data_IF_346308846669
#
_entry.id   IF_346308846669
#
_cell.length_a   1.000
_cell.length_b   1.000
_cell.length_c   1.000
_cell.angle_alpha   90.00
_cell.angle_beta   90.00
_cell.angle_gamma   90.00
#
_symmetry.space_group_name_H-M   'P 1'
#
loop_
_entity.id
_entity.type
_entity.pdbx_description
1 polymer ?
#
# COMPACT_ATOMS: atom_id res chain seq x y z
N UNK A 1 20.78 4.97 11.97
CA UNK A 1 18.70 3.97 11.52
C UNK A 1 19.67 2.76 11.48
N UNK A 2 19.39 2.17 12.78
CA UNK A 2 19.96 0.35 13.01
C UNK A 2 18.90 -0.03 13.30
N UNK A 3 18.04 -0.50 12.42
CA UNK A 3 16.70 -1.61 12.66
C UNK A 3 17.33 -2.79 12.52
N UNK A 4 16.91 -3.38 14.14
CA UNK A 4 17.57 -4.76 14.65
C UNK A 4 16.17 -5.43 14.80
N UNK A 5 16.37 -5.95 13.57
CA UNK A 5 15.01 -6.62 13.10
C UNK A 5 15.85 -8.52 13.69
N UNK A 6 15.24 -8.74 14.93
CA UNK A 6 14.85 -10.01 15.67
C UNK A 6 14.18 -10.90 14.58
N UNK A 7 14.37 -11.80 13.79
CA UNK A 7 13.73 -12.74 12.77
C UNK A 7 12.01 -12.89 13.05
N UNK A 8 11.67 -12.99 14.31
CA UNK A 8 10.44 -13.30 14.65
C UNK A 8 9.45 -11.92 14.71
N UNK A 9 10.30 -10.86 14.78
CA UNK A 9 9.99 -9.02 14.53
C UNK A 9 9.55 -9.02 13.00
N UNK A 10 10.44 -9.19 12.64
CA UNK A 10 10.27 -8.91 11.01
C UNK A 10 9.16 -10.08 10.34
N UNK A 11 9.02 -10.91 10.61
CA UNK A 11 8.19 -11.85 10.34
C UNK A 11 6.37 -11.67 10.55
N UNK A 12 6.43 -10.75 11.92
CA UNK A 12 4.69 -10.35 12.16
C UNK A 12 4.65 -9.47 11.54
N UNK A 13 5.95 -8.74 11.17
CA UNK A 13 5.46 -7.08 10.07
C UNK A 13 4.91 -7.40 8.86
N UNK A 14 5.75 -8.69 8.68
CA UNK A 14 5.40 -9.24 7.42
C UNK A 14 4.25 -9.34 6.97
N UNK A 15 3.42 -10.52 7.86
CA UNK A 15 2.28 -10.99 7.83
C UNK A 15 1.55 -9.61 8.35
N UNK A 16 1.94 -9.28 8.64
CA UNK A 16 0.39 -7.54 9.21
C UNK A 16 0.46 -7.31 8.14
N UNK A 17 1.68 -6.77 6.99
CA UNK A 17 1.80 -6.19 5.95
C UNK A 17 0.58 -7.17 4.40
N UNK A 18 0.67 -8.30 4.36
CA UNK A 18 0.17 -9.24 3.76
C UNK A 18 -1.75 -8.69 4.04
N UNK A 19 -1.80 -9.05 5.62
CA UNK A 19 -3.48 -9.25 5.97
C UNK A 19 -4.17 -7.77 5.43
N UNK A 20 -3.18 -6.81 5.96
CA UNK A 20 -3.72 -5.63 5.87
C UNK A 20 -3.93 -5.23 4.20
N UNK A 21 -2.75 -5.88 3.50
CA UNK A 21 -3.13 -5.68 1.96
C UNK A 21 -4.20 -6.38 0.98
N UNK A 22 -4.64 -7.56 1.92
CA UNK A 22 -5.55 -8.53 1.34
C UNK A 22 -7.12 -7.82 1.65
N UNK A 23 -7.05 -7.12 3.15
CA UNK A 23 -8.09 -6.60 3.39
C UNK A 23 -8.24 -5.48 2.09
N UNK A 24 -7.33 -4.73 1.99
CA UNK A 24 -7.34 -3.25 1.46
C UNK A 24 -8.12 -3.86 -0.18
N UNK A 25 -7.57 -4.49 -0.61
CA UNK A 25 -8.04 -5.22 -1.92
C UNK A 25 -9.02 -5.71 -1.83
N UNK A 26 -10.09 -6.12 -0.66
CA UNK A 26 -11.10 -6.77 -0.85
C UNK A 26 -12.78 -5.83 -0.22
N UNK A 27 -11.84 -4.32 0.09
CA UNK A 27 -12.59 -3.32 0.09
C UNK A 27 -13.03 -2.41 -1.11
N UNK A 28 -12.07 -3.01 -2.48
CA UNK A 28 -11.82 -2.46 -3.71
C UNK A 28 -12.55 -3.36 -4.75
N UNK A 29 -13.77 -4.47 -4.24
CA UNK A 29 -14.02 -5.31 -4.68
C UNK A 29 -14.93 -5.25 -6.09
N UNK A 30 -14.83 -3.41 -6.09
CA UNK A 30 -15.66 -2.89 -7.50
C UNK A 30 -14.92 -2.54 -8.90
N UNK A 31 -13.87 -2.65 -8.63
CA UNK A 31 -12.83 -2.88 -10.01
C UNK A 31 -13.38 -4.03 -10.81
N UNK A 32 -13.61 -3.85 -11.78
CA UNK A 32 -13.42 -5.11 -13.11
C UNK A 32 -12.10 -5.58 -13.17
N UNK A 33 -11.46 -4.90 -13.78
CA UNK A 33 -9.98 -5.47 -14.02
C UNK A 33 -8.95 -6.74 -12.73
N UNK A 34 -8.73 -7.60 -13.44
CA UNK A 34 -7.49 -8.40 -12.49
C UNK A 34 -6.30 -7.43 -12.13
N UNK A 35 -6.30 -7.12 -13.42
CA UNK A 35 -4.81 -5.99 -12.92
C UNK A 35 -4.77 -4.79 -12.19
N UNK A 36 -5.89 -4.32 -12.42
CA UNK A 36 -6.23 -3.58 -10.65
C UNK A 36 -6.23 -3.88 -9.75
N UNK A 37 -6.33 -4.84 -9.15
CA UNK A 37 -6.44 -5.75 -7.87
C UNK A 37 -5.30 -5.98 -8.00
N UNK A 38 -4.27 -6.54 -8.60
CA UNK A 38 -2.67 -6.34 -8.53
C UNK A 38 -2.14 -5.59 -8.05
N UNK A 39 -2.80 -4.28 -8.63
CA UNK A 39 -2.09 -2.91 -8.51
C UNK A 39 -2.03 -2.40 -7.11
N UNK A 40 -3.59 -2.84 -6.38
CA UNK A 40 -4.12 -1.90 -5.24
C UNK A 40 -3.10 -2.90 -4.23
N UNK A 41 -3.30 -4.16 -4.67
CA UNK A 41 -2.10 -5.00 -3.77
C UNK A 41 -0.77 -4.71 -3.41
N UNK A 42 -0.40 -4.76 -4.35
CA UNK A 42 1.13 -4.21 -4.75
C UNK A 42 1.45 -2.61 -3.98
N UNK A 43 0.39 -2.05 -4.73
CA UNK A 43 0.24 -0.30 -3.64
C UNK A 43 0.16 -0.24 -2.09
N UNK A 44 -0.79 -0.90 -1.54
CA UNK A 44 -0.97 -1.46 -0.02
C UNK A 44 0.11 -1.97 0.62
N UNK A 45 0.91 -3.09 -0.16
CA UNK A 45 2.11 -3.56 0.53
C UNK A 45 3.11 -2.40 0.87
N UNK A 46 3.56 -1.67 -0.45
CA UNK A 46 4.26 -0.67 -0.03
C UNK A 46 4.04 0.59 0.97
N UNK A 47 2.57 0.54 1.02
CA UNK A 47 1.82 1.61 2.25
C UNK A 47 2.50 1.06 3.26
N UNK A 48 1.83 -0.30 3.56
CA UNK A 48 2.31 -0.75 4.76
C UNK A 48 4.28 -1.32 5.40
N UNK A 49 4.68 -1.18 4.33
CA UNK A 49 5.82 -1.28 4.62
C UNK A 49 6.56 0.20 4.73
N UNK A 50 6.13 1.37 4.06
CA UNK A 50 6.31 2.79 4.35
C UNK A 50 5.81 3.45 5.55
N UNK A 51 4.69 2.69 6.37
CA UNK A 51 3.97 2.75 7.86
C UNK A 51 5.44 2.20 8.87
N UNK A 52 5.46 0.96 8.57
CA UNK A 52 6.66 0.07 9.63
C UNK A 52 7.64 1.27 9.38
N UNK A 53 8.62 1.64 8.27
CA UNK A 53 9.83 2.01 8.10
C UNK A 53 9.91 3.66 8.80
N UNK A 54 9.25 4.38 8.73
CA UNK A 54 8.81 5.86 9.05
C UNK A 54 8.16 5.54 10.36
N UNK A 55 7.83 4.45 10.92
CA UNK A 55 6.83 5.10 12.33
C UNK A 55 5.71 5.77 12.26
N UNK A 56 5.38 6.42 11.08
CA UNK A 56 4.47 7.80 10.86
C UNK A 56 3.01 7.61 9.94
N UNK A 57 2.23 7.95 10.61
CA UNK A 57 1.25 8.16 9.43
C UNK A 57 0.98 9.12 8.21
N UNK A 58 2.46 10.15 8.45
CA UNK A 58 2.12 11.13 7.53
C UNK A 58 2.65 10.58 6.14
N UNK A 59 3.57 10.14 5.58
CA UNK A 59 4.20 9.37 4.98
C UNK A 59 3.39 8.29 3.67
N UNK A 60 2.59 7.30 4.76
CA UNK A 60 1.78 6.49 4.02
C UNK A 60 0.05 7.28 3.27
N UNK A 61 0.40 8.49 4.25
CA UNK A 61 -0.86 9.29 3.87
C UNK A 61 -0.68 10.42 2.38
N UNK A 62 0.55 10.67 2.73
CA UNK A 62 1.55 11.04 1.86
C UNK A 62 1.23 10.72 0.18
N UNK A 63 1.37 9.31 0.44
CA UNK A 63 1.66 8.15 -0.85
C UNK A 63 0.33 8.24 -1.56
N UNK A 64 -0.97 7.91 -0.22
CA UNK A 64 -2.25 7.62 -0.65
C UNK A 64 -2.57 8.75 -1.84
N UNK A 65 -2.58 10.22 -1.10
CA UNK A 65 -3.02 10.93 -2.04
C UNK A 65 -2.37 11.29 -3.45
N UNK A 66 -0.74 10.98 -3.34
CA UNK A 66 0.12 10.96 -4.31
C UNK A 66 -0.95 9.99 -5.23
N UNK A 67 -1.44 8.93 -5.24
CA UNK A 67 -1.32 7.55 -5.92
C UNK A 67 -3.12 8.33 -6.49
N UNK A 68 -3.67 8.68 -5.58
CA UNK A 68 -4.96 9.45 -6.36
C UNK A 68 -4.89 10.22 -7.22
N UNK A 69 -4.19 11.44 -6.98
CA UNK A 69 -3.39 12.43 -8.17
C UNK A 69 -3.00 11.88 -9.40
N UNK A 70 -2.07 10.72 -9.12
CA UNK A 70 -1.31 10.40 -10.51
C UNK A 70 -2.92 9.44 -11.10
N UNK A 71 -3.70 8.92 -10.53
CA UNK A 71 -4.79 8.35 -11.61
C UNK A 71 -5.51 9.34 -12.26
N UNK A 72 -6.63 10.29 -10.78
CA UNK A 72 -6.74 10.84 -11.40
C UNK A 72 -6.30 12.22 -12.81
N UNK A 73 -5.07 12.82 -12.41
CA UNK A 73 -4.36 13.09 -13.75
C UNK A 73 -4.12 12.80 -14.77
N UNK A 74 -4.01 10.98 -14.58
CA UNK A 74 -3.74 10.38 -16.20
C UNK A 74 -5.36 9.94 -16.48
N UNK A 75 -5.81 10.07 -16.25
CA UNK A 75 -7.48 9.92 -16.54
C UNK A 75 -7.71 11.10 -17.04
N UNK A 76 -7.70 12.68 -16.41
CA UNK A 76 -7.97 13.45 -17.15
C UNK A 76 -7.23 13.83 -18.60
N UNK A 77 -5.96 13.35 -18.71
CA UNK A 77 -4.79 13.16 -19.70
C UNK A 77 -5.45 12.52 -21.57
N UNK A 78 -5.97 11.76 -20.67
CA UNK A 78 -7.12 10.50 -21.92
C UNK A 78 -8.07 10.85 -22.11
N UNK A 79 -8.61 11.95 -21.71
CA UNK A 79 -10.25 12.29 -21.93
C UNK A 79 -9.73 13.54 -22.86
#
# INVERSE_FOLDING_TARGET
>A
LGVNFTKRKAWNEVVAILISSILFVGLHARYEYLSSFICLFLFSFVVGYARLSSNSLCLPIALHAFSIAVGVGFSLLLI
#
